data_IF_922636672987
#
_entry.id   IF_922636672987
#
_cell.length_a   1.000
_cell.length_b   1.000
_cell.length_c   1.000
_cell.angle_alpha   90.00
_cell.angle_beta   90.00
_cell.angle_gamma   90.00
#
_symmetry.space_group_name_H-M   'P 1'
#
loop_
_entity.id
_entity.type
_entity.pdbx_description
1 polymer ?
#
# COMPACT_ATOMS: atom_id res chain seq x y z
N UNK A 1 -2.54 36.76 -12.69
CA UNK A 1 -2.78 35.46 -11.13
C UNK A 1 -1.45 34.64 -10.94
N UNK A 2 -1.12 34.50 -9.37
CA UNK A 2 -0.32 34.00 -9.32
C UNK A 2 -0.63 32.94 -8.95
N UNK A 3 0.17 31.66 -8.38
CA UNK A 3 -0.39 30.44 -7.60
C UNK A 3 0.40 29.18 -7.47
N UNK A 4 0.62 28.98 -6.00
CA UNK A 4 1.60 28.12 -5.67
C UNK A 4 0.50 26.68 -5.24
N UNK A 5 0.94 25.72 -5.76
CA UNK A 5 0.37 25.04 -5.24
C UNK A 5 1.65 23.98 -4.62
N UNK A 6 0.61 23.23 -3.81
CA UNK A 6 1.56 21.88 -3.03
C UNK A 6 0.32 21.50 -2.67
N UNK A 7 0.46 19.64 -2.71
CA UNK A 7 -0.56 19.05 -1.93
C UNK A 7 -1.29 19.65 0.02
N UNK A 8 -2.59 19.28 -0.24
CA UNK A 8 -2.86 19.44 1.30
C UNK A 8 -2.87 18.64 2.33
N UNK A 9 -3.01 16.82 1.91
CA UNK A 9 -2.65 15.54 2.71
C UNK A 9 -1.13 15.44 2.00
N UNK A 10 -0.46 15.34 3.13
CA UNK A 10 0.79 14.67 2.43
C UNK A 10 1.21 13.64 3.78
N UNK A 11 1.64 12.52 2.94
CA UNK A 11 2.40 11.31 3.99
C UNK A 11 4.05 11.72 4.12
N UNK A 12 4.36 11.56 5.51
CA UNK A 12 5.69 11.20 5.54
C UNK A 12 6.19 10.34 4.77
N UNK A 13 7.31 10.76 4.06
CA UNK A 13 8.57 9.87 3.33
C UNK A 13 7.47 9.88 1.78
N UNK A 14 6.67 10.75 1.59
CA UNK A 14 6.55 10.94 0.37
C UNK A 14 6.83 11.59 -0.59
N UNK A 15 6.69 11.45 -1.99
CA UNK A 15 7.47 12.74 -2.88
C UNK A 15 6.44 13.25 -3.59
N UNK A 16 6.34 14.49 -3.68
CA UNK A 16 4.97 15.68 -3.50
C UNK A 16 5.40 16.39 -5.21
N UNK A 17 4.89 16.55 -6.20
CA UNK A 17 4.83 17.46 -6.71
C UNK A 17 4.04 18.65 -6.65
N UNK A 18 4.94 20.31 -6.68
CA UNK A 18 4.67 21.28 -6.58
C UNK A 18 5.13 22.24 -7.76
N UNK A 19 4.11 23.37 -7.97
CA UNK A 19 4.00 24.39 -9.06
C UNK A 19 4.19 25.66 -8.73
N UNK A 20 5.05 26.75 -9.13
CA UNK A 20 4.47 28.24 -8.98
C UNK A 20 4.37 28.38 -10.65
N UNK A 21 3.24 29.07 -10.25
CA UNK A 21 3.03 30.29 -11.76
C UNK A 21 3.08 31.76 -11.17
N UNK A 22 3.37 32.40 -12.25
CA UNK A 22 3.17 33.97 -12.07
C UNK A 22 3.11 34.60 -13.55
N UNK A 23 2.07 35.48 -13.33
CA UNK A 23 2.22 36.53 -14.56
C UNK A 23 2.72 37.51 -14.21
N UNK A 24 3.66 38.27 -15.27
CA UNK A 24 3.85 39.24 -15.46
C UNK A 24 5.13 39.19 -16.21
N UNK A 25 6.25 40.59 -15.64
CA UNK A 25 7.34 40.36 -16.26
C UNK A 25 8.62 39.61 -15.50
N UNK A 26 9.78 39.39 -17.09
CA UNK A 26 10.79 38.36 -16.53
C UNK A 26 10.99 38.84 -15.02
N UNK A 27 11.76 37.23 -15.07
CA UNK A 27 12.28 37.22 -13.56
C UNK A 27 13.94 37.81 -13.42
N UNK A 28 14.50 38.12 -12.31
CA UNK A 28 15.55 38.23 -12.27
C UNK A 28 16.02 36.73 -11.39
N UNK A 29 15.06 36.21 -10.45
CA UNK A 29 15.77 35.02 -9.79
C UNK A 29 14.18 35.03 -9.01
N UNK A 30 14.42 33.63 -8.75
CA UNK A 30 13.19 32.68 -8.10
C UNK A 30 14.30 31.97 -6.70
N UNK A 31 13.92 32.03 -5.93
CA UNK A 31 14.69 31.52 -4.54
C UNK A 31 13.45 30.42 -3.37
N UNK A 32 13.33 29.03 -3.97
CA UNK A 32 12.68 28.11 -2.70
C UNK A 32 13.65 27.98 -1.21
N UNK A 33 12.83 28.40 -0.54
CA UNK A 33 13.27 27.84 0.74
C UNK A 33 12.18 26.80 1.47
N UNK A 34 12.96 25.56 1.99
CA UNK A 34 11.70 24.27 2.61
C UNK A 34 12.32 24.16 4.28
N UNK A 35 11.56 23.95 4.82
CA UNK A 35 11.43 23.49 6.51
C UNK A 35 10.45 22.15 6.48
N UNK A 36 10.91 21.18 7.45
CA UNK A 36 10.08 20.04 7.74
C UNK A 36 9.99 18.87 6.23
N UNK A 37 10.29 19.57 5.31
CA UNK A 37 10.50 18.45 3.83
C UNK A 37 12.46 18.19 4.08
N UNK A 38 12.59 17.29 3.68
CA UNK A 38 13.81 16.39 3.21
C UNK A 38 14.48 17.18 2.47
N UNK A 39 14.39 17.22 0.93
CA UNK A 39 15.01 17.82 0.24
C UNK A 39 14.44 18.05 -1.04
N UNK A 40 14.55 18.93 -1.92
CA UNK A 40 14.27 18.79 -3.51
C UNK A 40 14.51 17.66 -4.21
N UNK A 41 13.77 17.02 -5.07
CA UNK A 41 14.30 15.43 -5.98
C UNK A 41 14.65 15.76 -6.98
N UNK A 42 13.37 16.39 -8.04
CA UNK A 42 13.56 17.12 -9.07
C UNK A 42 13.41 18.62 -9.27
N UNK A 43 13.73 19.52 -10.45
CA UNK A 43 13.02 20.49 -10.94
C UNK A 43 12.91 20.52 -12.47
N UNK A 44 11.61 20.82 -12.76
CA UNK A 44 11.47 21.49 -14.18
C UNK A 44 11.42 22.90 -14.70
N UNK A 45 12.08 23.20 -16.16
CA UNK A 45 11.79 24.50 -16.53
C UNK A 45 12.73 25.41 -15.91
N UNK A 46 13.93 24.65 -15.06
CA UNK A 46 15.32 25.92 -14.48
C UNK A 46 16.28 25.49 -14.93
N UNK A 47 16.47 26.60 -16.38
CA UNK A 47 18.26 26.22 -17.14
C UNK A 47 18.97 27.16 -16.43
N UNK A 48 18.99 28.02 -15.76
CA UNK A 48 20.21 28.13 -14.79
C UNK A 48 20.38 27.75 -12.91
N UNK A 49 20.10 26.88 -12.71
CA UNK A 49 19.43 26.98 -10.64
C UNK A 49 21.18 26.63 -10.45
N UNK A 50 21.28 26.73 -8.55
CA UNK A 50 21.69 26.30 -7.81
C UNK A 50 20.67 25.63 -6.61
N UNK A 51 21.00 24.35 -6.55
CA UNK A 51 20.69 23.51 -5.74
C UNK A 51 21.48 22.80 -4.33
N UNK A 52 20.76 23.27 -3.20
CA UNK A 52 21.26 22.54 -1.47
C UNK A 52 19.80 21.54 -1.25
N UNK A 53 20.29 21.10 -0.25
CA UNK A 53 19.26 20.07 0.79
C UNK A 53 18.03 20.73 0.97
N UNK A 54 17.95 22.09 1.57
CA UNK A 54 16.81 23.16 1.78
C UNK A 54 16.43 24.18 0.71
N UNK A 55 17.48 24.65 0.08
CA UNK A 55 17.29 25.84 -0.43
C UNK A 55 17.31 25.32 -2.25
N UNK A 56 16.47 25.95 -3.15
CA UNK A 56 16.81 26.10 -4.47
C UNK A 56 16.72 27.58 -5.06
N UNK A 57 17.82 27.79 -5.86
CA UNK A 57 18.11 29.49 -6.46
C UNK A 57 17.59 29.09 -7.91
N UNK A 58 17.22 29.75 -8.30
CA UNK A 58 16.78 30.16 -9.82
C UNK A 58 17.14 31.50 -10.48
N UNK A 59 17.90 31.59 -11.36
CA UNK A 59 18.32 32.73 -12.30
C UNK A 59 18.05 32.69 -13.49
N UNK A 60 17.58 31.50 -14.16
CA UNK A 60 16.95 31.24 -15.30
C UNK A 60 15.79 29.91 -15.54
N UNK A 61 14.51 30.34 -16.24
CA UNK A 61 13.80 29.81 -16.45
C UNK A 61 13.25 29.53 -18.11
N UNK A 62 13.37 27.92 -18.53
CA UNK A 62 13.49 27.87 -20.27
C UNK A 62 12.51 28.41 -20.37
N UNK A 63 11.01 28.22 -19.52
CA UNK A 63 9.26 29.30 -20.40
C UNK A 63 9.21 30.02 -19.10
N UNK A 64 8.77 31.07 -19.54
CA UNK A 64 8.28 32.33 -18.65
C UNK A 64 7.23 31.83 -17.90
N UNK A 65 7.04 32.34 -16.76
CA UNK A 65 5.90 32.55 -15.54
C UNK A 65 5.50 30.93 -15.08
N UNK A 66 6.52 29.81 -14.98
CA UNK A 66 6.29 28.62 -14.74
C UNK A 66 7.39 27.92 -13.41
N UNK A 67 7.77 27.30 -12.80
CA UNK A 67 8.46 26.41 -12.05
C UNK A 67 7.82 25.05 -11.60
N UNK A 68 8.30 23.75 -11.99
CA UNK A 68 7.60 22.69 -11.29
C UNK A 68 8.49 22.02 -10.53
N UNK A 69 8.41 21.34 -10.14
CA UNK A 69 9.31 20.28 -9.39
C UNK A 69 8.75 18.83 -8.22
N UNK A 70 9.64 17.91 -8.13
CA UNK A 70 9.35 17.09 -7.03
C UNK A 70 10.33 17.87 -5.28
N UNK A 71 9.63 17.53 -4.24
CA UNK A 71 9.84 17.95 -3.18
C UNK A 71 9.77 16.21 -2.17
N UNK A 72 11.12 15.89 -1.46
CA UNK A 72 10.69 14.51 -0.66
C UNK A 72 10.42 15.23 0.83
N UNK A 73 9.30 14.31 1.09
CA UNK A 73 8.68 14.32 2.81
C UNK A 73 9.96 14.06 3.73
N UNK A 74 9.98 14.21 5.29
CA UNK A 74 11.17 13.59 6.19
C UNK A 74 10.07 12.57 6.71
N UNK A 75 10.54 11.21 7.16
CA UNK A 75 10.27 10.21 7.89
C UNK A 75 10.23 10.87 9.37
N UNK A 76 9.40 10.68 10.27
CA UNK A 76 9.78 10.58 11.58
C UNK A 76 8.69 9.88 12.81
N UNK A 77 9.48 9.78 13.74
CA UNK A 77 8.42 9.36 14.63
C UNK A 77 7.38 9.78 15.49
N UNK A 78 7.27 11.33 14.89
CA UNK A 78 6.09 11.67 15.72
C UNK A 78 4.63 12.61 14.26
N UNK A 79 3.89 11.65 14.64
CA UNK A 79 2.90 11.62 13.83
C UNK A 79 2.23 12.93 12.95
N UNK A 80 2.69 14.11 13.40
CA UNK A 80 2.27 15.29 12.76
C UNK A 80 3.38 16.07 12.36
N UNK A 81 4.20 16.25 11.39
CA UNK A 81 5.34 17.19 11.06
C UNK A 81 4.54 18.42 10.33
N UNK A 82 5.12 19.06 10.74
CA UNK A 82 4.77 20.75 10.23
C UNK A 82 5.99 20.96 9.27
N UNK A 83 5.75 21.29 8.22
CA UNK A 83 6.61 21.70 7.15
C UNK A 83 6.03 22.64 6.00
N UNK A 84 6.92 23.42 5.51
CA UNK A 84 6.55 24.57 4.93
C UNK A 84 7.42 24.90 3.98
N UNK A 85 7.30 25.73 3.15
CA UNK A 85 7.91 26.03 1.24
C UNK A 85 7.73 27.86 1.42
N UNK A 86 8.34 28.04 1.55
CA UNK A 86 8.78 29.53 1.59
C UNK A 86 9.60 30.04 -0.25
N UNK A 87 8.36 30.88 -1.25
CA UNK A 87 8.85 31.16 -2.19
C UNK A 87 9.32 32.85 -2.48
N UNK A 88 10.27 33.57 -2.57
CA UNK A 88 10.77 34.74 -2.96
C UNK A 88 10.75 34.88 -4.40
N UNK A 89 9.71 35.66 -4.87
CA UNK A 89 10.30 36.36 -6.19
C UNK A 89 10.92 37.54 -6.69
N UNK A 90 12.03 37.66 -7.75
CA UNK A 90 12.09 38.91 -7.66
C UNK A 90 12.83 39.46 -9.04
N UNK A 91 11.70 40.31 -9.58
CA UNK A 91 11.09 40.95 -10.90
C UNK A 91 12.47 41.69 -11.86
N UNK A 92 12.52 41.41 -12.70
CA UNK A 92 13.81 42.49 -13.28
C UNK A 92 13.66 43.83 -13.03
N UNK A 93 12.02 44.34 -13.50
CA UNK A 93 11.91 45.33 -12.88
C UNK A 93 12.04 45.57 -11.23
N UNK A 94 12.65 45.06 -10.05
CA UNK A 94 13.08 45.08 -8.80
C UNK A 94 11.96 44.88 -8.05
N UNK A 95 10.57 44.55 -8.61
CA UNK A 95 9.72 44.24 -7.46
C UNK A 95 9.99 42.65 -7.05
N UNK A 96 9.53 42.26 -5.38
CA UNK A 96 9.90 41.65 -5.25
C UNK A 96 8.77 40.98 -4.26
N UNK A 97 8.26 39.46 -4.60
CA UNK A 97 7.42 38.71 -4.00
C UNK A 97 7.76 37.83 -3.24
N UNK A 98 6.52 37.33 -2.61
CA UNK A 98 6.79 36.48 -0.90
C UNK A 98 5.29 35.17 -0.73
N UNK A 99 5.83 34.04 -0.89
CA UNK A 99 4.48 33.43 -0.78
C UNK A 99 5.31 32.30 0.24
N UNK A 100 4.16 32.18 1.17
CA UNK A 100 4.88 31.03 1.95
C UNK A 100 3.06 29.69 2.23
N UNK A 101 3.80 28.79 2.15
CA UNK A 101 2.67 27.67 2.19
C UNK A 101 3.13 26.93 3.57
N UNK A 102 2.09 26.09 4.11
CA UNK A 102 2.10 25.27 5.91
C UNK A 102 1.76 24.02 4.85
N UNK A 103 2.26 22.89 5.56
CA UNK A 103 1.57 21.80 5.46
C UNK A 103 2.09 20.95 6.62
N UNK A 104 0.85 19.95 7.04
CA UNK A 104 1.27 19.00 7.83
C UNK A 104 1.10 17.82 7.11
N UNK A 105 2.68 16.74 7.55
CA UNK A 105 3.25 15.56 6.45
C UNK A 105 2.56 14.99 8.14
N UNK A 106 1.84 14.01 7.72
CA UNK A 106 0.87 12.83 8.67
C UNK A 106 1.61 11.18 8.23
N UNK A 107 1.62 10.97 9.19
CA UNK A 107 1.73 9.24 9.62
C UNK A 107 1.21 8.77 10.88
N UNK A 108 0.75 7.18 10.78
CA UNK A 108 0.33 6.52 12.03
C UNK A 108 1.24 6.11 12.55
N UNK A 109 0.95 6.16 13.88
CA UNK A 109 1.74 5.60 15.17
C UNK A 109 0.98 4.42 15.21
N UNK A 110 1.55 3.43 16.09
CA UNK A 110 0.67 1.97 16.46
C UNK A 110 1.15 1.64 17.52
N UNK A 111 -0.16 1.69 18.80
CA UNK A 111 0.05 1.64 19.81
C UNK A 111 -0.69 0.31 20.60
N UNK A 112 0.16 -0.41 20.70
CA UNK A 112 -0.98 -1.40 22.17
C UNK A 112 -1.34 -1.03 22.99
N UNK A 113 -2.32 -1.24 23.25
CA UNK A 113 -3.27 -0.75 24.88
C UNK A 113 -3.87 -1.87 25.64
N UNK A 114 -4.31 -2.88 25.31
CA UNK A 114 -4.48 -4.18 25.82
C UNK A 114 -4.26 -5.00 25.00
N UNK A 115 -3.25 -6.27 25.74
CA UNK A 115 -3.52 -7.57 25.08
C UNK A 115 -3.19 -8.22 26.04
N UNK A 116 -5.11 -9.29 25.65
CA UNK A 116 -5.26 -9.85 26.73
C UNK A 116 -4.27 -10.97 26.60
N UNK A 117 -4.05 -11.87 28.22
CA UNK A 117 -3.40 -13.09 27.86
C UNK A 117 -3.92 -14.18 27.60
N UNK A 118 -5.06 -14.52 27.64
CA UNK A 118 -6.32 -15.15 27.19
C UNK A 118 -7.35 -14.60 26.45
N UNK A 119 -7.66 -15.36 25.46
CA UNK A 119 -8.66 -15.16 24.81
C UNK A 119 -10.14 -16.34 24.65
N UNK A 120 -10.57 -16.25 25.39
CA UNK A 120 -11.53 -17.18 25.77
C UNK A 120 -12.85 -17.26 24.31
N UNK A 121 -12.45 -18.23 23.14
CA UNK A 121 -13.54 -18.18 22.03
C UNK A 121 -14.72 -18.57 22.81
N UNK A 122 -14.86 -19.17 23.62
CA UNK A 122 -16.44 -19.96 23.83
C UNK A 122 -17.36 -18.77 24.25
N UNK A 123 -16.67 -17.65 24.65
CA UNK A 123 -17.74 -16.63 25.25
C UNK A 123 -18.12 -15.66 23.92
N UNK A 124 -18.61 -15.17 23.46
CA UNK A 124 -19.21 -14.63 22.04
C UNK A 124 -19.02 -12.47 22.05
N UNK A 125 -19.04 -12.57 23.39
CA UNK A 125 -17.91 -11.35 23.55
C UNK A 125 -16.61 -11.28 24.45
N UNK A 126 -15.82 -12.15 23.56
CA UNK A 126 -14.35 -12.13 24.15
C UNK A 126 -13.80 -10.91 23.80
N UNK A 127 -13.11 -10.85 25.00
CA UNK A 127 -11.46 -9.57 25.05
C UNK A 127 -11.02 -9.50 23.44
N UNK A 128 -10.52 -8.71 22.86
CA UNK A 128 -10.01 -8.00 21.99
C UNK A 128 -9.03 -7.58 22.14
N UNK A 129 -7.84 -7.72 21.46
CA UNK A 129 -6.37 -6.97 21.60
C UNK A 129 -6.49 -5.84 21.04
N UNK A 130 -6.30 -4.44 21.66
CA UNK A 130 -6.99 -2.93 21.88
C UNK A 130 -5.85 -2.53 21.26
N UNK A 131 -6.03 -2.21 20.41
CA UNK A 131 -4.51 -0.93 19.54
C UNK A 131 -4.99 -0.05 18.97
N UNK A 132 -4.40 1.27 19.77
CA UNK A 132 -4.43 2.40 19.15
C UNK A 132 -3.68 3.37 17.99
N UNK A 133 -4.34 3.99 17.32
CA UNK A 133 -3.82 4.64 16.20
C UNK A 133 -3.52 5.90 16.58
N UNK A 134 -2.59 6.73 16.44
CA UNK A 134 -2.24 8.00 16.93
C UNK A 134 -1.75 8.50 15.29
N UNK A 135 -2.47 9.58 14.69
CA UNK A 135 -2.23 9.99 13.47
C UNK A 135 -3.70 9.88 12.70
N UNK A 136 -3.52 10.16 11.11
CA UNK A 136 -4.56 10.41 10.16
C UNK A 136 -4.70 9.29 9.03
N UNK A 137 -3.07 9.27 8.90
CA UNK A 137 -2.77 7.79 7.36
C UNK A 137 -3.95 6.48 7.80
N UNK A 138 -3.71 5.89 6.79
CA UNK A 138 -4.18 4.65 6.74
C UNK A 138 -3.25 3.86 6.65
N UNK A 139 -3.57 2.30 7.82
CA UNK A 139 -2.93 1.50 7.91
C UNK A 139 -3.02 -0.02 7.79
N UNK A 140 -2.48 -0.45 6.85
CA UNK A 140 -1.81 -2.26 6.65
C UNK A 140 -1.32 -2.96 7.61
N UNK A 141 -1.66 -3.94 8.37
CA UNK A 141 -1.52 -4.88 8.71
C UNK A 141 -0.84 -6.24 7.77
N UNK A 142 0.24 -6.41 7.94
CA UNK A 142 0.63 -7.58 7.45
C UNK A 142 0.85 -8.82 8.62
N UNK A 143 0.34 -9.86 8.65
CA UNK A 143 0.37 -10.63 10.10
C UNK A 143 1.76 -11.78 9.68
N UNK A 144 2.49 -12.20 10.48
CA UNK A 144 3.55 -13.08 10.29
C UNK A 144 3.16 -14.12 11.55
N UNK A 145 3.18 -15.07 11.16
CA UNK A 145 3.56 -15.90 12.56
C UNK A 145 5.19 -16.31 13.14
N UNK A 146 5.08 -15.94 14.32
CA UNK A 146 6.78 -16.17 14.99
C UNK A 146 6.41 -18.25 15.16
N UNK A 147 8.09 -18.34 15.38
CA UNK A 147 8.28 -19.76 15.36
C UNK A 147 7.82 -20.54 16.86
N UNK A 148 7.00 -19.78 17.61
CA UNK A 148 6.45 -20.98 19.16
C UNK A 148 5.31 -20.49 18.98
N UNK A 149 4.32 -20.04 17.70
CA UNK A 149 2.77 -20.48 17.39
C UNK A 149 2.19 -21.55 17.19
N UNK A 150 1.75 -21.73 18.13
CA UNK A 150 0.85 -23.51 18.12
C UNK A 150 -0.60 -23.12 17.32
N UNK A 151 -0.78 -22.54 17.13
CA UNK A 151 -2.70 -21.91 16.56
C UNK A 151 -1.97 -22.02 15.07
N UNK A 152 -2.79 -22.81 14.52
CA UNK A 152 -2.53 -22.88 12.76
C UNK A 152 -3.45 -21.78 12.32
N UNK A 153 -2.54 -20.65 11.56
CA UNK A 153 -3.52 -19.93 10.70
C UNK A 153 -3.78 -20.35 9.21
N UNK A 154 -4.92 -19.72 8.41
CA UNK A 154 -4.91 -20.76 7.29
C UNK A 154 -6.43 -20.38 7.13
N UNK A 155 -7.00 -20.51 5.24
CA UNK A 155 -7.83 -20.30 5.17
C UNK A 155 -9.19 -21.27 5.66
N UNK A 156 -10.33 -20.37 5.47
CA UNK A 156 -11.46 -21.83 5.56
C UNK A 156 -11.50 -22.83 4.83
N UNK A 157 -11.80 -24.23 4.79
CA UNK A 157 -11.40 -25.17 4.08
C UNK A 157 -12.48 -24.79 2.85
N UNK A 158 -13.23 -24.51 2.72
CA UNK A 158 -14.41 -23.98 1.84
C UNK A 158 -13.26 -22.94 0.44
N UNK A 159 -12.41 -21.52 1.35
CA UNK A 159 -11.86 -20.70 0.57
C UNK A 159 -10.50 -21.82 0.26
N UNK A 160 -10.03 -22.53 0.87
CA UNK A 160 -9.14 -23.48 0.52
C UNK A 160 -9.18 -23.90 -1.13
N UNK A 161 -10.37 -24.72 -1.02
CA UNK A 161 -11.17 -25.62 -2.23
C UNK A 161 -11.52 -25.18 -3.35
N UNK A 162 -11.83 -23.74 -2.61
CA UNK A 162 -12.05 -22.71 -3.84
C UNK A 162 -10.72 -22.05 -5.06
N UNK A 163 -9.71 -22.25 -3.95
CA UNK A 163 -8.93 -21.82 -4.52
C UNK A 163 -7.84 -22.79 -5.64
N UNK A 164 -7.77 -24.01 -4.89
CA UNK A 164 -7.82 -25.28 -5.54
C UNK A 164 -8.58 -25.29 -7.06
N UNK A 165 -10.05 -25.31 -7.05
CA UNK A 165 -10.95 -25.69 -8.00
C UNK A 165 -10.13 -24.44 -9.12
N UNK A 166 -10.51 -23.47 -8.81
CA UNK A 166 -9.67 -21.96 -9.68
C UNK A 166 -8.46 -22.07 -10.03
N UNK A 167 -8.03 -22.94 -9.40
CA UNK A 167 -6.46 -23.19 -10.13
C UNK A 167 -6.50 -24.42 -10.84
N UNK A 168 -7.17 -25.20 -10.79
CA UNK A 168 -7.38 -26.32 -11.88
C UNK A 168 -7.91 -25.86 -13.03
N UNK A 169 -9.22 -25.12 -13.23
CA UNK A 169 -9.55 -24.47 -13.99
C UNK A 169 -8.79 -23.82 -15.22
N UNK A 170 -7.91 -22.51 -14.14
CA UNK A 170 -6.60 -22.29 -14.74
C UNK A 170 -5.63 -23.08 -15.64
N UNK A 171 -5.28 -23.67 -14.65
CA UNK A 171 -4.31 -24.74 -15.33
C UNK A 171 -4.35 -25.39 -16.35
N UNK A 172 -6.25 -25.93 -17.22
CA UNK A 172 -6.39 -26.73 -17.54
C UNK A 172 -7.09 -25.63 -18.84
N UNK A 173 -7.34 -24.63 -19.22
CA UNK A 173 -7.43 -23.48 -19.85
C UNK A 173 -5.88 -22.98 -20.42
N UNK A 174 -4.96 -22.88 -19.44
CA UNK A 174 -3.97 -22.67 -19.83
C UNK A 174 -3.08 -23.81 -20.81
N UNK A 175 -3.53 -25.31 -20.23
CA UNK A 175 -2.72 -26.49 -21.16
C UNK A 175 -3.63 -26.11 -22.56
N UNK A 176 -4.75 -26.27 -22.55
CA UNK A 176 -5.74 -25.87 -24.16
C UNK A 176 -5.19 -24.79 -24.93
N UNK A 177 -5.03 -23.73 -24.06
CA UNK A 177 -4.69 -22.73 -24.26
C UNK A 177 -3.13 -22.93 -25.88
N UNK A 178 -2.45 -23.65 -25.28
CA UNK A 178 -1.29 -24.45 -25.98
C UNK A 178 -1.50 -24.73 -27.58
N UNK A 179 -2.67 -25.71 -27.37
CA UNK A 179 -3.18 -26.03 -28.97
C UNK A 179 -3.43 -24.51 -29.67
N UNK A 180 -4.00 -24.13 -29.26
CA UNK A 180 -4.28 -23.17 -29.73
C UNK A 180 -3.31 -21.62 -30.68
N UNK A 181 -2.67 -21.31 -29.91
CA UNK A 181 -1.30 -20.74 -29.65
C UNK A 181 -0.12 -20.94 -29.72
N UNK A 182 0.46 -22.27 -29.89
CA UNK A 182 1.32 -22.85 -30.10
C UNK A 182 2.67 -22.11 -30.36
N UNK A 183 2.69 -20.56 -31.03
CA UNK A 183 3.90 -19.67 -31.13
C UNK A 183 4.01 -19.17 -29.52
N UNK A 184 3.32 -19.47 -28.58
CA UNK A 184 3.29 -18.43 -27.07
C UNK A 184 3.49 -19.90 -26.27
N UNK A 185 3.48 -20.96 -26.39
CA UNK A 185 3.92 -21.99 -25.26
C UNK A 185 5.07 -21.92 -24.43
N UNK A 186 5.73 -21.37 -24.64
CA UNK A 186 7.22 -21.39 -23.42
C UNK A 186 6.23 -19.75 -22.64
N UNK A 187 5.75 -18.88 -23.48
CA UNK A 187 5.10 -17.79 -22.18
C UNK A 187 4.23 -18.63 -21.27
N UNK A 188 3.23 -19.37 -21.91
CA UNK A 188 2.08 -20.46 -21.54
C UNK A 188 2.99 -21.08 -20.27
N UNK A 189 4.17 -21.65 -20.11
CA UNK A 189 5.05 -22.61 -19.20
C UNK A 189 5.57 -22.00 -18.53
N UNK A 190 6.19 -20.69 -18.76
CA UNK A 190 6.27 -19.58 -17.79
C UNK A 190 5.07 -19.22 -16.43
N UNK A 191 3.88 -18.95 -16.91
CA UNK A 191 2.67 -18.35 -16.43
C UNK A 191 2.35 -19.85 -15.43
N UNK A 192 2.57 -21.49 -16.01
CA UNK A 192 2.11 -22.34 -15.20
C UNK A 192 2.85 -22.75 -14.26
N UNK A 193 5.04 -22.30 -14.54
CA UNK A 193 5.78 -22.95 -13.55
C UNK A 193 5.76 -21.76 -12.51
N UNK A 194 4.98 -20.40 -12.72
CA UNK A 194 5.11 -18.96 -11.72
C UNK A 194 5.16 -19.30 -10.73
N UNK A 195 6.63 -19.73 -9.76
CA UNK A 195 6.13 -20.22 -8.47
C UNK A 195 5.82 -19.10 -7.06
N UNK A 196 4.58 -19.14 -6.63
CA UNK A 196 3.84 -18.06 -5.76
C UNK A 196 4.83 -18.24 -4.08
N UNK A 197 5.39 -18.76 -4.39
CA UNK A 197 6.58 -18.67 -2.49
C UNK A 197 7.35 -17.39 -3.00
N UNK A 198 7.85 -16.53 -4.41
CA UNK A 198 8.17 -15.31 -4.34
C UNK A 198 7.22 -14.30 -4.26
N UNK A 199 7.52 -13.80 -3.01
CA UNK A 199 6.65 -12.44 -2.43
C UNK A 199 6.40 -11.56 -3.56
N UNK A 200 5.00 -11.34 -3.78
CA UNK A 200 4.50 -10.51 -5.04
C UNK A 200 4.74 -9.03 -4.66
N UNK A 201 5.55 -8.72 -3.55
CA UNK A 201 6.25 -7.35 -2.82
C UNK A 201 7.29 -7.23 -4.03
N UNK A 202 7.85 -8.05 -3.89
CA UNK A 202 9.77 -8.06 -4.92
C UNK A 202 9.25 -8.11 -6.37
N UNK A 203 8.11 -8.47 -6.50
CA UNK A 203 8.16 -9.22 -7.97
C UNK A 203 7.66 -8.11 -9.40
N UNK A 204 7.53 -7.10 -9.01
CA UNK A 204 6.75 -6.09 -9.76
C UNK A 204 8.11 -5.61 -11.33
N UNK A 205 8.65 -4.91 -10.48
CA UNK A 205 10.19 -4.45 -11.89
C UNK A 205 11.17 -5.29 -12.89
N UNK A 206 11.48 -6.30 -12.15
CA UNK A 206 12.52 -7.27 -12.96
C UNK A 206 11.76 -8.92 -13.48
N UNK A 207 10.72 -8.62 -13.15
CA UNK A 207 9.43 -9.86 -13.54
C UNK A 207 9.07 -8.80 -14.81
N UNK A 208 8.38 -7.84 -15.01
CA UNK A 208 7.66 -7.09 -16.08
C UNK A 208 9.04 -6.86 -17.04
N UNK A 209 10.19 -6.50 -16.35
CA UNK A 209 11.63 -6.28 -17.32
C UNK A 209 11.96 -7.75 -18.05
N UNK A 210 11.34 -8.92 -17.35
CA UNK A 210 12.04 -10.54 -17.87
C UNK A 210 10.82 -10.67 -18.94
N UNK A 211 9.66 -10.47 -18.75
CA UNK A 211 8.15 -10.50 -19.65
C UNK A 211 8.20 -10.10 -20.84
N UNK A 212 8.64 -8.65 -20.38
CA UNK A 212 8.70 -8.06 -21.98
C UNK A 212 9.88 -7.91 -22.63
N UNK A 213 11.20 -8.12 -21.91
CA UNK A 213 12.22 -8.82 -23.00
C UNK A 213 11.90 -10.11 -23.71
N UNK A 214 11.56 -11.02 -22.85
CA UNK A 214 11.27 -12.41 -23.48
C UNK A 214 10.13 -12.52 -24.25
N UNK A 215 9.23 -11.79 -23.62
CA UNK A 215 8.16 -12.58 -24.45
C UNK A 215 7.27 -11.59 -24.84
N UNK A 216 7.99 -10.17 -25.58
CA UNK A 216 7.18 -9.48 -26.01
C UNK A 216 6.12 -9.30 -27.26
N UNK A 217 6.25 -10.66 -27.91
CA UNK A 217 5.71 -10.68 -29.14
C UNK A 217 4.04 -11.11 -28.38
N UNK A 218 4.22 -11.96 -27.21
CA UNK A 218 2.99 -12.96 -26.99
C UNK A 218 2.12 -11.64 -26.33
N UNK A 219 2.77 -10.90 -25.29
CA UNK A 219 2.24 -9.16 -24.36
C UNK A 219 1.64 -8.59 -25.37
N UNK A 220 2.36 -8.30 -26.67
CA UNK A 220 1.67 -7.17 -27.88
C UNK A 220 0.34 -8.07 -28.72
N UNK A 221 0.04 -9.12 -28.41
CA UNK A 221 -1.16 -9.74 -28.67
C UNK A 221 -1.98 -9.59 -28.27
N UNK A 222 -3.01 -8.78 -28.60
CA UNK A 222 -4.51 -8.44 -27.91
C UNK A 222 -5.20 -9.76 -27.86
N UNK A 223 -5.33 -10.32 -28.98
CA UNK A 223 -5.94 -11.40 -28.97
C UNK A 223 -5.39 -12.68 -28.06
N UNK A 224 -4.55 -13.10 -27.91
CA UNK A 224 -4.04 -14.16 -26.97
C UNK A 224 -4.25 -13.62 -25.64
N UNK A 225 -3.59 -12.51 -25.58
CA UNK A 225 -4.03 -11.87 -23.88
C UNK A 225 -5.65 -11.99 -23.50
N UNK A 226 -6.35 -11.20 -24.36
CA UNK A 226 -7.85 -11.16 -24.33
C UNK A 226 -8.38 -13.15 -23.60
N UNK A 227 -7.54 -13.96 -24.56
CA UNK A 227 -8.18 -15.45 -24.27
C UNK A 227 -7.47 -15.90 -23.08
N UNK A 228 -6.40 -15.03 -23.11
CA UNK A 228 -5.79 -15.56 -21.17
C UNK A 228 -6.59 -15.02 -20.64
N UNK A 229 -7.26 -13.22 -20.24
CA UNK A 229 -8.03 -12.81 -19.55
C UNK A 229 -9.11 -14.26 -19.27
N UNK A 230 -9.81 -14.37 -20.61
CA UNK A 230 -11.00 -15.10 -20.20
C UNK A 230 -10.70 -16.47 -19.91
N UNK A 231 -9.88 -17.50 -19.42
CA UNK A 231 -9.31 -18.33 -19.03
C UNK A 231 -9.53 -17.70 -17.60
N UNK A 232 -8.83 -16.33 -16.87
CA UNK A 232 -9.06 -16.31 -15.49
C UNK A 232 -10.54 -15.99 -15.19
N UNK A 233 -11.16 -15.16 -15.74
CA UNK A 233 -12.26 -14.86 -15.93
C UNK A 233 -13.95 -15.87 -15.58
N UNK A 234 -13.27 -17.09 -16.56
CA UNK A 234 -14.53 -18.17 -16.12
C UNK A 234 -13.95 -18.99 -15.05
N UNK A 235 -12.81 -19.61 -14.61
CA UNK A 235 -12.13 -20.10 -13.68
C UNK A 235 -12.41 -19.29 -12.42
N UNK A 236 -13.24 -17.44 -11.95
CA UNK A 236 -12.93 -16.85 -10.91
C UNK A 236 -14.67 -16.95 -10.54
N UNK A 237 -15.53 -16.43 -12.21
CA UNK A 237 -16.85 -16.15 -12.14
C UNK A 237 -17.68 -17.69 -12.30
N UNK A 238 -17.10 -18.14 -12.82
CA UNK A 238 -17.66 -19.60 -13.10
C UNK A 238 -18.08 -19.98 -11.94
N UNK A 239 -17.25 -20.01 -11.02
CA UNK A 239 -17.57 -20.48 -9.51
C UNK A 239 -18.10 -20.21 -8.49
N UNK A 240 -19.34 -20.64 -8.29
CA UNK A 240 -20.49 -20.12 -7.70
C UNK A 240 -20.27 -19.29 -6.24
N UNK A 241 -19.29 -19.90 -5.53
CA UNK A 241 -18.65 -20.11 -4.63
C UNK A 241 -17.91 -19.18 -4.28
N UNK A 242 -17.35 -18.26 -5.06
CA UNK A 242 -16.06 -17.21 -5.40
C UNK A 242 -16.86 -16.07 -5.21
N UNK A 243 -17.92 -16.15 -5.99
CA UNK A 243 -19.13 -14.57 -5.72
C UNK A 243 -19.52 -14.74 -4.01
N UNK A 244 -19.63 -15.70 -3.27
CA UNK A 244 -20.33 -15.79 -2.02
C UNK A 244 -19.01 -15.75 -1.00
N UNK A 245 -17.95 -16.34 -0.97
CA UNK A 245 -17.12 -16.48 0.03
C UNK A 245 -15.75 -15.65 -0.02
N UNK A 246 -15.70 -15.43 -1.34
CA UNK A 246 -14.44 -14.32 -1.82
C UNK A 246 -15.07 -12.69 -1.21
N UNK A 247 -15.97 -12.31 -2.58
CA UNK A 247 -16.30 -11.12 -2.87
C UNK A 247 -17.12 -11.06 -2.14
N UNK A 248 -18.53 -11.40 -1.19
CA UNK A 248 -18.92 -11.54 -0.33
C UNK A 248 -18.32 -11.07 0.76
N UNK A 249 -17.65 -11.63 1.48
CA UNK A 249 -16.73 -11.66 2.55
C UNK A 249 -16.05 -10.77 2.56
N UNK A 250 -15.11 -10.31 1.71
CA UNK A 250 -14.07 -9.24 1.17
C UNK A 250 -15.09 -8.11 1.03
N UNK A 251 -15.81 -7.44 0.71
CA UNK A 251 -17.21 -6.59 1.01
C UNK A 251 -17.35 -6.36 2.03
N UNK A 252 -18.08 -6.98 2.54
CA UNK A 252 -18.11 -7.08 4.04
C UNK A 252 -17.39 -6.40 4.64
N UNK A 253 -15.99 -7.15 4.86
CA UNK A 253 -14.75 -6.80 5.46
C UNK A 253 -14.69 -5.13 5.48
N UNK A 254 -14.29 -4.93 3.77
CA UNK A 254 -14.54 -3.60 3.65
C UNK A 254 -15.52 -2.44 3.91
N UNK A 255 -16.82 -2.70 3.75
CA UNK A 255 -17.60 -1.85 4.50
C UNK A 255 -17.61 -1.69 5.99
N UNK A 256 -17.40 -2.79 6.66
CA UNK A 256 -16.81 -2.76 7.87
C UNK A 256 -15.96 -1.69 8.73
N UNK A 257 -14.54 -1.97 7.78
CA UNK A 257 -13.45 -1.14 8.02
C UNK A 257 -13.32 0.08 7.36
N UNK A 258 -14.25 0.30 6.44
CA UNK A 258 -14.16 1.77 5.94
C UNK A 258 -15.22 2.60 7.00
N UNK A 259 -15.70 2.56 7.82
CA UNK A 259 -16.06 2.87 8.75
C UNK A 259 -15.61 3.02 10.41
N UNK A 260 -14.49 2.11 10.03
CA UNK A 260 -13.03 1.84 11.25
C UNK A 260 -12.43 2.75 11.64
N UNK A 261 -11.78 3.51 11.52
CA UNK A 261 -10.40 4.23 11.33
C UNK A 261 -9.31 3.76 10.68
N UNK A 262 -10.13 3.68 9.44
CA UNK A 262 -8.96 3.35 7.92
C UNK A 262 -7.47 2.07 8.14
N UNK A 263 -8.16 1.34 8.96
CA UNK A 263 -7.54 0.10 9.01
C UNK A 263 -7.90 -1.02 8.41
N UNK A 264 -6.39 -1.65 7.50
CA UNK A 264 -6.67 -2.85 6.74
C UNK A 264 -6.06 -4.04 7.38
N UNK A 265 -5.93 -5.16 6.50
CA UNK A 265 -5.33 -6.75 6.68
C UNK A 265 -4.62 -6.72 5.39
N UNK A 266 -3.81 -6.62 5.41
CA UNK A 266 -3.70 -7.42 3.54
C UNK A 266 -4.03 -8.54 3.20
N UNK A 267 -4.16 -9.52 4.17
CA UNK A 267 -5.14 -10.81 4.09
C UNK A 267 -6.41 -10.82 4.71
N UNK A 268 -7.69 -10.16 4.77
CA UNK A 268 -8.96 -10.37 5.39
C UNK A 268 -9.46 -11.52 5.41
N UNK A 269 -9.02 -11.98 4.79
CA UNK A 269 -9.68 -13.75 4.89
C UNK A 269 -8.43 -14.94 5.56
N UNK A 270 -7.54 -14.37 5.85
CA UNK A 270 -7.22 -15.48 6.98
C UNK A 270 -7.31 -15.60 8.49
N UNK A 271 -7.87 -16.55 8.76
CA UNK A 271 -8.33 -17.60 10.10
C UNK A 271 -7.23 -17.88 11.02
N UNK A 272 -7.50 -17.70 12.32
CA UNK A 272 -6.91 -18.41 13.00
C UNK A 272 -7.64 -19.40 13.59
N UNK A 273 -7.11 -21.54 13.43
CA UNK A 273 -7.44 -22.15 13.93
C UNK A 273 -7.41 -22.55 15.43
N UNK A 274 -8.37 -22.61 16.39
CA UNK A 274 -8.45 -23.19 17.33
C UNK A 274 -8.56 -24.19 17.56
N UNK A 275 -7.50 -25.30 18.19
CA UNK A 275 -8.15 -26.47 18.68
C UNK A 275 -8.98 -26.34 19.83
N UNK A 276 -9.35 -27.32 20.34
CA UNK A 276 -10.00 -27.60 21.53
C UNK A 276 -9.20 -27.59 22.34
N UNK A 277 -9.74 -27.02 23.72
CA UNK A 277 -8.67 -26.77 24.59
C UNK A 277 -7.57 -25.15 24.18
N UNK A 278 -6.50 -25.61 25.28
CA UNK A 278 -5.64 -24.05 25.14
C UNK A 278 -4.54 -24.51 23.89
N UNK A 279 -4.31 -23.06 23.28
CA UNK A 279 -3.33 -23.10 22.48
C UNK A 279 -2.67 -21.91 22.59
N UNK A 280 -1.03 -21.44 22.09
CA UNK A 280 -0.45 -20.49 22.26
C UNK A 280 -0.08 -19.88 20.73
N UNK A 281 -1.10 -19.06 20.62
CA UNK A 281 -1.08 -18.24 19.63
C UNK A 281 0.19 -16.63 19.68
N UNK A 282 1.05 -17.16 18.71
CA UNK A 282 2.28 -16.06 18.81
C UNK A 282 2.71 -15.33 16.85
N UNK A 283 2.10 -14.50 17.24
CA UNK A 283 1.92 -13.74 15.56
C UNK A 283 3.18 -12.26 16.22
N UNK A 284 3.15 -11.78 14.69
CA UNK A 284 3.75 -10.45 14.65
C UNK A 284 3.08 -9.73 13.77
N UNK A 285 2.72 -8.76 13.96
CA UNK A 285 1.81 -7.33 12.81
C UNK A 285 3.01 -6.70 12.63
N UNK A 286 3.32 -6.30 11.70
CA UNK A 286 3.67 -5.75 10.36
C UNK A 286 2.94 -4.58 10.04
N UNK A 287 3.02 -2.98 10.93
CA UNK A 287 1.71 -1.87 10.15
C UNK A 287 3.26 -1.55 9.06
N UNK A 288 2.30 -1.22 7.76
CA UNK A 288 2.46 -0.56 6.84
C UNK A 288 1.84 0.84 6.58
N UNK A 289 2.28 1.72 5.65
CA UNK A 289 1.44 2.93 5.55
C UNK A 289 0.79 2.44 3.76
N UNK A 290 0.31 3.98 3.27
CA UNK A 290 0.04 4.02 2.09
C UNK A 290 1.13 3.81 0.89
N UNK A 291 2.02 3.82 1.31
CA UNK A 291 3.31 4.34 0.88
C UNK A 291 4.08 2.51 0.99
N UNK A 292 3.80 1.48 1.34
CA UNK A 292 4.10 0.72 2.09
C UNK A 292 5.31 0.00 3.09
N UNK A 293 5.16 1.61 3.20
CA UNK A 293 6.26 1.92 4.04
C UNK A 293 5.88 1.16 5.81
N UNK A 294 7.47 0.47 6.46
CA UNK A 294 6.69 -0.17 7.53
C UNK A 294 6.95 0.89 8.72
N UNK A 295 5.92 1.31 9.49
CA UNK A 295 5.83 2.19 10.81
C UNK A 295 6.08 1.64 11.82
N UNK A 296 5.52 0.30 11.97
CA UNK A 296 5.19 -0.13 13.74
C UNK A 296 5.70 -1.90 13.53
N UNK A 297 5.76 -2.79 14.44
CA UNK A 297 5.48 -3.77 14.45
C UNK A 297 5.36 -4.50 15.99
N UNK A 298 4.19 -4.70 16.28
CA UNK A 298 3.77 -5.85 17.50
C UNK A 298 3.82 -7.02 17.31
N UNK A 299 4.76 -7.43 18.83
CA UNK A 299 4.94 -8.68 18.63
C UNK A 299 3.81 -9.73 19.82
N UNK A 300 2.88 -10.22 19.27
CA UNK A 300 1.81 -10.64 20.69
C UNK A 300 2.14 -12.38 20.81
N UNK A 301 2.23 -12.35 21.82
CA UNK A 301 1.87 -13.67 22.25
C UNK A 301 0.75 -13.81 23.23
N UNK A 302 -0.23 -14.63 23.29
CA UNK A 302 -1.94 -14.69 23.69
C UNK A 302 -2.46 -16.54 23.50
N UNK A 303 -2.95 -16.38 24.74
CA UNK A 303 -3.12 -18.03 24.72
C UNK A 303 -4.62 -17.82 23.91
N UNK A 304 -5.46 -18.75 23.08
CA UNK A 304 -6.68 -18.73 22.79
C UNK A 304 -7.43 -20.54 23.30
N UNK A 305 -8.06 -19.88 24.30
CA UNK A 305 -8.91 -20.82 24.92
C UNK A 305 -10.21 -21.22 23.60
N UNK A 306 -10.64 -22.61 23.21
CA UNK A 306 -11.93 -22.89 23.13
C UNK A 306 -12.48 -24.06 23.17
N UNK A 307 -13.62 -24.12 23.87
CA UNK A 307 -14.70 -25.83 24.10
C UNK A 307 -14.74 -27.00 22.67
N UNK A 308 -14.63 -25.83 21.75
CA UNK A 308 -14.29 -26.59 19.94
C UNK A 308 -13.56 -26.30 18.92
N UNK A 309 -13.11 -27.16 18.14
CA UNK A 309 -12.37 -26.74 17.32
C UNK A 309 -13.49 -25.54 16.40
N UNK A 310 -12.30 -24.41 16.19
CA UNK A 310 -12.93 -23.62 15.80
C UNK A 310 -12.16 -22.40 14.79
N UNK A 311 -12.96 -21.71 13.79
CA UNK A 311 -11.89 -20.70 13.02
C UNK A 311 -12.76 -19.00 13.21
N UNK A 312 -11.55 -18.66 13.78
CA UNK A 312 -11.95 -17.08 13.86
C UNK A 312 -10.98 -16.20 12.89
N UNK A 313 -11.82 -15.26 12.10
CA UNK A 313 -11.49 -14.18 11.52
C UNK A 313 -10.70 -13.66 12.21
N UNK A 314 -8.80 -13.22 11.70
CA UNK A 314 -7.41 -12.55 12.62
C UNK A 314 -8.24 -11.27 12.92
N UNK A 315 -9.04 -10.78 11.90
CA UNK A 315 -9.71 -9.49 12.03
C UNK A 315 -10.36 -9.27 13.24
N UNK A 316 -10.73 -10.05 13.87
CA UNK A 316 -12.25 -10.01 15.03
C UNK A 316 -11.59 -10.04 16.17
N UNK A 317 -10.10 -10.93 16.40
CA UNK A 317 -9.03 -10.65 17.30
C UNK A 317 -8.91 -9.18 17.75
N UNK A 318 -9.19 -8.19 16.89
CA UNK A 318 -8.30 -6.81 17.18
C UNK A 318 -9.63 -5.99 17.49
N UNK A 319 -9.49 -5.21 17.96
CA UNK A 319 -10.17 -3.70 18.04
C UNK A 319 -9.03 -2.34 17.93
N UNK A 320 -9.59 -1.24 17.30
CA UNK A 320 -8.62 -0.83 16.86
C UNK A 320 -9.64 0.94 17.43
N UNK A 321 -9.03 2.09 17.38
CA UNK A 321 -8.83 3.09 18.22
C UNK A 321 -8.21 4.14 17.58
N UNK A 322 -8.69 4.65 16.82
CA UNK A 322 -7.92 6.38 16.69
C UNK A 322 -8.07 7.30 17.79
N UNK A 323 -6.85 7.59 17.57
CA UNK A 323 -7.05 9.09 18.96
C UNK A 323 -6.31 10.39 17.92
N UNK A 324 -6.68 11.50 18.31
CA UNK A 324 -6.36 12.44 17.52
C UNK A 324 -4.89 13.35 18.44
#
# INVERSE_FOLDING_TARGET
MQEFYLSDNIVQGEEIPFYILWKGDEIKSLKLEITGFSKFIEIYNADDYELSSNSLFVSKTETPGYLGGLISTCISDVPQVSASMKVNLEYANGQKKEFFENRILYTTKIIPKSIPEIIDLSNPEYEKILIDLKGETSVFFKVNKLDENECEMDYLPEVKMLFLNIGEVIHSGLIDLKAEYPAYTDFIDYILEFDNSKTISTLSEEVEREIESKYSDAISDEIFLSTIADIFITAMLGNADFKKNILGSTYEYFKETRNTNRVFFNDPLLNIYSPKGLCNMALELVALDVLKQQSDTIKLKIMIEGEEEIFVPIVDLFSFRRVS
#
